data_IF_890892452120
#
_entry.id   IF_890892452120
#
_cell.length_a   1.000
_cell.length_b   1.000
_cell.length_c   1.000
_cell.angle_alpha   90.00
_cell.angle_beta   90.00
_cell.angle_gamma   90.00
#
_symmetry.space_group_name_H-M   'P 1'
#
loop_
_entity.id
_entity.type
_entity.pdbx_description
1 polymer ?
#
# COMPACT_ATOMS: atom_id res chain seq x y z
N UNK A 1 -15.42 8.06 9.75
CA UNK A 1 -14.86 8.36 10.65
C UNK A 1 -13.82 6.35 11.07
N UNK A 2 -12.56 6.31 11.72
CA UNK A 2 -12.36 4.92 11.69
C UNK A 2 -12.86 4.55 13.31
N UNK A 3 -12.92 3.39 13.12
CA UNK A 3 -13.80 2.35 14.17
C UNK A 3 -12.65 2.68 15.26
N UNK A 4 -12.61 2.63 16.97
CA UNK A 4 -11.59 2.41 17.53
C UNK A 4 -10.63 1.08 17.15
N UNK A 5 -11.26 0.09 17.16
CA UNK A 5 -10.81 -1.29 16.81
C UNK A 5 -9.57 -1.23 16.02
N UNK A 6 -10.41 -0.31 14.90
CA UNK A 6 -9.30 -0.28 13.58
C UNK A 6 -8.10 0.51 14.33
N UNK A 7 -7.86 1.63 14.97
CA UNK A 7 -7.13 2.91 15.15
C UNK A 7 -6.34 1.85 15.90
N UNK A 8 -6.58 1.08 17.14
CA UNK A 8 -6.09 0.60 17.95
C UNK A 8 -5.39 -0.46 17.30
N UNK A 9 -5.40 -1.41 16.42
CA UNK A 9 -4.79 -2.64 15.44
C UNK A 9 -3.84 -1.75 14.78
N UNK A 10 -4.17 -0.47 14.09
CA UNK A 10 -3.08 0.48 13.51
C UNK A 10 -1.91 1.44 14.01
N UNK A 11 -2.29 0.92 15.28
CA UNK A 11 -1.24 1.73 17.04
C UNK A 11 -0.51 0.32 17.17
N UNK A 12 -0.68 -0.98 17.22
CA UNK A 12 -0.22 -1.95 17.68
C UNK A 12 0.97 -2.76 16.31
N UNK A 13 0.50 -2.24 14.80
CA UNK A 13 1.22 -2.41 13.96
C UNK A 13 2.36 -1.64 13.70
N UNK A 14 2.27 0.16 13.67
CA UNK A 14 3.35 0.94 13.56
C UNK A 14 4.01 0.80 15.07
N UNK A 15 3.70 0.76 16.33
CA UNK A 15 4.67 0.31 17.00
C UNK A 15 5.47 -0.66 17.09
N UNK A 16 4.92 -2.36 16.20
CA UNK A 16 5.82 -3.66 16.35
C UNK A 16 7.02 -2.63 15.42
N UNK A 17 7.02 -1.99 14.65
CA UNK A 17 7.81 -1.74 13.34
C UNK A 17 8.88 -0.93 13.77
N UNK A 18 8.55 0.04 14.61
CA UNK A 18 8.96 1.15 14.82
C UNK A 18 8.64 2.59 13.61
N UNK A 19 6.98 2.65 13.54
CA UNK A 19 6.35 3.80 12.85
C UNK A 19 5.88 4.60 13.68
N UNK A 20 6.23 5.55 13.76
CA UNK A 20 5.37 7.23 14.74
C UNK A 20 4.15 7.26 13.98
N UNK A 21 3.16 8.24 15.15
CA UNK A 21 2.43 8.52 14.30
C UNK A 21 1.70 9.56 13.53
N UNK A 22 3.31 10.67 13.43
CA UNK A 22 3.28 11.22 12.63
C UNK A 22 4.02 10.75 10.96
N UNK A 23 4.46 9.28 11.14
CA UNK A 23 5.01 8.97 10.02
C UNK A 23 4.01 9.13 8.99
N UNK A 24 4.27 9.17 7.94
CA UNK A 24 3.94 8.86 6.34
C UNK A 24 4.14 6.92 6.29
N UNK A 25 3.40 6.18 6.17
CA UNK A 25 3.51 4.83 6.34
C UNK A 25 3.45 4.46 4.50
N UNK A 26 3.95 4.04 3.90
CA UNK A 26 3.57 3.66 2.64
C UNK A 26 3.82 2.02 2.75
N UNK A 27 2.70 1.21 1.91
CA UNK A 27 2.94 -0.34 2.14
C UNK A 27 2.24 -0.90 1.09
N UNK A 28 3.18 -1.95 0.82
CA UNK A 28 2.60 -3.15 0.00
C UNK A 28 3.23 -4.51 0.37
N UNK A 29 2.21 -5.22 -0.53
CA UNK A 29 1.99 -6.68 -0.03
C UNK A 29 2.15 -7.67 -1.40
N UNK A 30 2.41 -8.56 -1.67
CA UNK A 30 2.50 -9.65 -2.30
C UNK A 30 3.29 -10.58 -2.59
N UNK A 31 3.86 -11.23 -3.65
CA UNK A 31 4.51 -12.06 -3.57
C UNK A 31 5.84 -11.62 -5.12
N UNK A 32 6.80 -11.67 -4.42
CA UNK A 32 8.16 -10.88 -5.19
C UNK A 32 9.29 -12.33 -5.71
N UNK A 33 8.73 -12.07 -7.31
CA UNK A 33 8.95 -12.98 -8.07
C UNK A 33 9.65 -12.49 -9.33
N UNK A 34 10.19 -12.78 -10.31
CA UNK A 34 10.69 -12.29 -11.85
C UNK A 34 9.93 -11.77 -12.55
N UNK A 35 8.39 -12.27 -12.10
CA UNK A 35 7.46 -11.94 -12.99
C UNK A 35 6.55 -10.76 -12.49
N UNK A 36 7.39 -10.37 -10.69
CA UNK A 36 6.62 -9.11 -10.02
C UNK A 36 7.82 -8.79 -9.34
N UNK A 37 8.60 -7.79 -9.91
CA UNK A 37 9.85 -7.12 -9.71
C UNK A 37 9.63 -5.50 -9.62
N UNK A 38 8.55 -5.35 -9.72
CA UNK A 38 8.10 -3.92 -9.39
C UNK A 38 7.94 -3.17 -8.51
N UNK A 39 7.86 -4.26 -7.28
CA UNK A 39 7.84 -4.13 -5.72
C UNK A 39 9.19 -3.42 -5.67
N UNK A 40 10.47 -4.16 -6.00
CA UNK A 40 11.54 -3.25 -6.10
C UNK A 40 12.21 -2.12 -6.50
N UNK A 41 11.31 -1.87 -7.49
CA UNK A 41 11.25 -0.21 -7.91
C UNK A 41 10.54 0.95 -6.75
N UNK A 42 9.75 0.08 -6.02
CA UNK A 42 8.81 0.87 -5.43
C UNK A 42 9.44 1.01 -3.97
N UNK A 43 10.37 0.03 -3.49
CA UNK A 43 11.51 -0.30 -2.34
C UNK A 43 12.96 0.79 -3.05
N UNK A 44 12.81 0.83 -4.20
CA UNK A 44 14.32 1.65 -4.47
C UNK A 44 13.80 3.37 -4.53
N UNK A 45 12.49 3.33 -4.98
CA UNK A 45 11.83 5.05 -5.11
C UNK A 45 12.14 5.37 -3.73
N UNK A 46 11.00 4.71 -2.77
CA UNK A 46 11.21 5.31 -1.37
C UNK A 46 12.67 5.62 -0.63
N UNK A 47 13.19 4.87 -0.98
CA UNK A 47 15.01 4.69 -0.59
C UNK A 47 15.57 6.15 -1.18
N UNK A 48 15.14 6.66 -2.42
CA UNK A 48 15.68 7.79 -2.96
C UNK A 48 15.10 9.00 -2.44
N UNK A 49 13.38 9.12 -1.54
CA UNK A 49 13.05 10.04 -1.62
C UNK A 49 13.50 10.50 0.15
N UNK A 50 14.61 12.13 0.07
CA UNK A 50 14.76 12.05 1.57
C UNK A 50 14.31 12.89 2.55
N UNK A 51 13.01 12.29 3.20
CA UNK A 51 12.12 12.45 4.02
C UNK A 51 12.57 11.56 5.31
N UNK A 52 12.61 12.18 6.48
CA UNK A 52 12.89 10.97 7.23
C UNK A 52 11.27 10.91 8.15
N UNK A 53 10.00 11.30 7.65
CA UNK A 53 8.93 11.04 7.94
C UNK A 53 8.50 10.14 7.50
N UNK A 54 8.93 9.33 6.11
CA UNK A 54 8.79 8.38 4.82
C UNK A 54 9.20 7.17 5.65
N UNK A 55 7.84 6.30 5.87
CA UNK A 55 8.38 4.49 5.57
C UNK A 55 7.92 3.57 4.95
N UNK A 56 8.52 2.83 4.29
CA UNK A 56 7.98 1.61 3.74
C UNK A 56 7.88 0.39 4.44
N UNK A 57 6.85 -0.55 4.13
CA UNK A 57 6.84 -1.76 4.78
C UNK A 57 6.15 -2.69 3.57
N UNK A 58 7.18 -3.36 3.01
CA UNK A 58 6.64 -4.78 2.34
C UNK A 58 6.57 -6.43 3.15
N UNK A 59 5.33 -6.49 3.18
CA UNK A 59 5.64 -8.40 2.93
C UNK A 59 4.90 -9.16 1.81
N UNK A 60 5.10 -10.09 2.11
CA UNK A 60 5.17 -11.27 1.24
C UNK A 60 6.27 -12.36 1.13
N UNK A 61 5.86 -13.53 0.06
CA UNK A 61 7.13 -14.41 -0.38
C UNK A 61 8.15 -13.62 -1.38
N UNK A 62 9.49 -13.81 -1.17
CA UNK A 62 10.34 -13.73 -1.88
C UNK A 62 10.94 -14.91 -2.49
N UNK A 63 11.25 -15.01 -3.81
CA UNK A 63 11.94 -15.96 -4.57
C UNK A 63 13.00 -16.17 -4.16
N UNK A 64 13.83 -17.05 -3.82
CA UNK A 64 15.42 -17.47 -3.29
C UNK A 64 16.08 -16.52 -4.40
N UNK A 65 16.08 -16.23 -5.73
CA UNK A 65 16.99 -15.58 -6.92
C UNK A 65 16.84 -13.85 -6.49
N UNK A 66 15.97 -13.81 -5.42
CA UNK A 66 15.47 -12.38 -5.06
C UNK A 66 15.75 -11.43 -3.82
N UNK A 67 15.94 -12.43 -2.87
CA UNK A 67 16.48 -12.61 -1.73
C UNK A 67 17.52 -11.52 -1.23
N UNK A 68 18.44 -11.70 -1.93
CA UNK A 68 19.69 -10.81 -1.78
C UNK A 68 19.33 -9.04 -2.76
N UNK A 69 18.40 -8.97 -3.30
CA UNK A 69 18.27 -7.64 -3.87
C UNK A 69 17.19 -6.86 -2.84
N UNK A 70 16.41 -7.72 -2.36
CA UNK A 70 15.00 -7.35 -1.07
C UNK A 70 15.84 -6.81 0.04
N UNK A 71 17.30 -7.29 0.82
CA UNK A 71 17.98 -7.43 1.57
C UNK A 71 18.98 -5.92 1.36
N UNK A 72 18.90 -6.11 0.35
CA UNK A 72 20.04 -4.46 -0.11
C UNK A 72 19.40 -3.31 -0.11
N UNK A 73 18.05 -3.30 -1.08
CA UNK A 73 16.88 -2.54 -0.67
C UNK A 73 16.07 -2.09 0.51
N UNK A 74 15.99 -3.29 1.40
CA UNK A 74 15.35 -2.96 3.14
C UNK A 74 16.50 -2.69 3.95
N UNK A 75 17.10 -1.37 4.30
CA UNK A 75 17.80 -0.58 5.52
C UNK A 75 17.24 -1.58 7.07
N UNK A 76 15.95 -1.73 6.93
CA UNK A 76 15.40 -1.95 8.55
C UNK A 76 14.83 -0.66 9.14
N UNK A 77 14.91 0.81 8.63
CA UNK A 77 14.71 2.07 9.00
C UNK A 77 13.18 2.11 8.32
N UNK A 78 13.78 2.18 7.30
CA UNK A 78 13.06 3.96 6.03
C UNK A 78 12.00 2.77 5.43
N UNK A 79 13.02 1.64 5.20
CA UNK A 79 12.12 0.16 4.29
C UNK A 79 12.13 -0.91 5.37
N UNK A 80 11.38 -1.32 5.58
CA UNK A 80 11.27 -2.84 6.00
C UNK A 80 10.63 -3.70 5.17
N UNK A 81 11.37 -4.97 5.11
CA UNK A 81 10.97 -6.16 4.54
C UNK A 81 10.50 -6.93 5.59
N UNK A 82 9.71 -7.43 5.60
CA UNK A 82 8.67 -8.16 7.32
C UNK A 82 8.71 -9.78 6.86
N UNK A 83 8.52 -9.98 5.56
CA UNK A 83 8.18 -11.55 5.22
C UNK A 83 7.02 -11.98 5.05
N UNK A 84 6.82 -13.02 5.28
CA UNK A 84 5.16 -13.60 4.89
C UNK A 84 4.17 -13.30 5.78
N UNK A 85 3.22 -12.74 5.33
CA UNK A 85 2.04 -12.89 6.37
C UNK A 85 0.84 -13.29 5.78
N UNK A 86 0.21 -14.09 6.49
CA UNK A 86 -1.00 -14.75 6.70
C UNK A 86 -1.99 -14.11 5.77
N UNK A 87 -2.72 -14.58 5.13
CA UNK A 87 -4.20 -13.65 4.22
C UNK A 87 -5.03 -12.81 5.25
N UNK A 88 -5.02 -13.90 6.81
CA UNK A 88 -6.02 -13.11 7.47
C UNK A 88 -5.37 -12.08 8.05
N UNK A 89 -4.43 -12.00 8.11
CA UNK A 89 -3.56 -11.06 8.81
C UNK A 89 -3.21 -9.50 8.44
N UNK A 90 -3.14 -9.94 6.70
CA UNK A 90 -2.81 -9.15 5.26
C UNK A 90 -3.72 -8.00 5.94
N UNK A 91 -5.02 -7.77 5.62
CA UNK A 91 -6.18 -6.87 6.05
C UNK A 91 -5.38 -5.95 7.58
N UNK A 92 -5.11 -6.51 8.55
CA UNK A 92 -4.41 -5.68 9.39
C UNK A 92 -3.73 -4.67 9.26
N UNK A 93 -2.37 -5.13 8.65
CA UNK A 93 -1.26 -4.87 7.92
C UNK A 93 -1.65 -3.35 6.82
N UNK A 94 -2.60 -4.26 6.28
CA UNK A 94 -2.70 -2.82 5.27
C UNK A 94 -3.79 -1.58 6.02
N UNK A 95 -4.42 -1.61 7.28
CA UNK A 95 -5.15 -0.74 7.91
C UNK A 95 -3.97 0.37 8.38
N UNK A 96 -3.11 -0.34 8.70
CA UNK A 96 -2.04 0.60 9.38
C UNK A 96 -1.17 1.44 8.35
N UNK A 97 -1.38 0.94 6.98
CA UNK A 97 -0.70 2.08 5.86
C UNK A 97 -1.59 3.70 5.90
N UNK A 98 -0.90 4.22 5.13
CA UNK A 98 -1.35 5.84 4.82
C UNK A 98 -1.84 6.00 3.23
N UNK A 99 -0.77 5.14 2.53
CA UNK A 99 -1.10 4.96 1.28
C UNK A 99 -0.26 3.25 0.80
N UNK A 100 -1.18 2.96 -0.03
CA UNK A 100 -0.98 1.45 -0.48
C UNK A 100 -0.20 1.69 -1.91
N UNK A 101 0.55 1.27 -2.24
CA UNK A 101 1.23 0.96 -3.39
C UNK A 101 1.23 -0.39 -4.07
N UNK A 102 0.58 -0.50 -5.27
CA UNK A 102 0.46 -1.81 -6.02
C UNK A 102 1.26 -1.44 -7.09
N UNK A 103 2.34 -1.43 -7.97
CA UNK A 103 3.39 -1.25 -8.82
C UNK A 103 3.30 -2.01 -10.10
N UNK A 104 2.70 -3.42 -9.73
CA UNK A 104 2.82 -4.50 -10.52
C UNK A 104 1.11 -4.98 -10.73
N UNK A 105 1.53 -6.32 -10.79
CA UNK A 105 0.06 -6.55 -11.31
C UNK A 105 -1.19 -6.66 -10.00
N UNK A 106 -2.71 -6.53 -11.25
CA UNK A 106 -3.93 -6.55 -10.27
C UNK A 106 -3.43 -7.87 -9.63
N UNK A 107 -3.94 -7.86 -7.63
CA UNK A 107 -4.62 -8.67 -7.27
C UNK A 107 -5.37 -8.62 -6.52
N UNK A 108 -5.97 -9.51 -5.52
CA UNK A 108 -7.43 -9.48 -4.57
C UNK A 108 -7.08 -8.06 -3.51
N UNK A 109 -6.03 -8.05 -3.22
CA UNK A 109 -5.54 -7.09 -2.18
C UNK A 109 -6.16 -5.66 -2.75
N UNK A 110 -5.94 -5.47 -3.74
CA UNK A 110 -6.25 -4.12 -4.22
C UNK A 110 -7.57 -3.92 -3.81
N UNK A 111 -9.10 -4.61 -4.34
CA UNK A 111 -10.18 -4.69 -3.60
C UNK A 111 -10.17 -4.56 -1.82
N UNK A 112 -9.47 -4.93 -1.53
CA UNK A 112 -9.78 -5.58 0.37
C UNK A 112 -8.85 -4.04 0.84
N UNK A 113 -7.97 -3.18 -0.02
CA UNK A 113 -7.35 -2.17 0.78
C UNK A 113 -8.56 -0.84 0.18
N UNK A 114 -9.51 -1.03 -1.16
CA UNK A 114 -10.12 0.03 -1.51
C UNK A 114 -11.36 -0.08 -0.34
N UNK A 115 -11.72 -1.41 -0.13
CA UNK A 115 -12.87 -1.77 1.05
C UNK A 115 -12.10 -1.20 2.43
N UNK A 116 -10.95 -1.11 2.53
CA UNK A 116 -10.59 -0.72 3.71
C UNK A 116 -10.77 0.89 3.80
N UNK A 117 -11.11 1.79 2.69
CA UNK A 117 -10.76 2.94 2.75
C UNK A 117 -9.31 3.93 2.67
N UNK A 118 -8.60 3.14 2.05
CA UNK A 118 -7.25 3.47 1.90
C UNK A 118 -6.85 4.11 0.78
N UNK A 119 -6.03 5.30 0.69
CA UNK A 119 -5.53 5.87 -0.91
C UNK A 119 -5.07 4.86 -1.13
N UNK A 120 -4.48 4.63 -2.67
CA UNK A 120 -4.04 3.68 -3.12
C UNK A 120 -3.12 4.15 -4.55
N UNK A 121 -2.26 3.69 -4.98
CA UNK A 121 -1.12 4.11 -6.05
C UNK A 121 -0.85 2.84 -6.69
N UNK A 122 -1.50 2.73 -7.96
CA UNK A 122 -1.64 1.62 -8.64
C UNK A 122 -1.24 1.19 -10.20
N UNK A 123 -0.62 0.67 -10.88
CA UNK A 123 -0.17 0.36 -11.73
C UNK A 123 -1.35 0.41 -12.80
N UNK A 124 -1.41 1.31 -13.94
CA UNK A 124 -2.68 1.28 -14.74
C UNK A 124 -2.23 -0.04 -16.02
N UNK A 125 -3.74 -0.47 -15.60
CA UNK A 125 -3.88 -2.19 -16.63
C UNK A 125 -5.08 -1.86 -16.57
N UNK A 126 -5.70 -2.48 -18.15
CA UNK A 126 -6.96 -2.17 -18.86
C UNK A 126 -8.04 -3.46 -18.27
N UNK A 127 -9.18 -3.08 -17.79
CA UNK A 127 -10.29 -3.58 -16.61
C UNK A 127 -10.10 -3.21 -15.41
N UNK A 128 -8.72 -2.65 -14.59
CA UNK A 128 -9.15 -2.32 -13.36
C UNK A 128 -9.03 -1.27 -12.72
N UNK A 129 -9.55 -0.43 -13.25
CA UNK A 129 -10.28 1.18 -13.23
C UNK A 129 -11.17 0.51 -12.27
N UNK A 130 -11.90 -0.22 -12.01
CA UNK A 130 -13.42 -0.29 -11.23
C UNK A 130 -12.89 0.07 -9.92
N UNK A 131 -11.45 -0.30 -9.16
CA UNK A 131 -11.02 0.52 -8.05
C UNK A 131 -10.66 2.10 -7.35
N UNK A 132 -11.12 2.41 -8.50
CA UNK A 132 -11.25 4.04 -8.74
C UNK A 132 -12.50 4.62 -8.49
N UNK A 133 -12.45 4.96 -7.30
CA UNK A 133 -14.59 4.99 -6.83
C UNK A 133 -14.19 6.91 -7.37
N UNK A 134 -13.36 7.48 -7.77
CA UNK A 134 -13.75 9.02 -8.17
C UNK A 134 -12.59 9.49 -7.64
N UNK A 135 -11.39 9.55 -6.93
CA UNK A 135 -10.04 9.86 -6.82
C UNK A 135 -9.35 9.19 -5.36
N UNK A 136 -9.86 8.24 -5.20
CA UNK A 136 -9.39 7.59 -4.16
C UNK A 136 -7.86 6.46 -4.76
N UNK A 137 -7.96 6.73 -6.12
CA UNK A 137 -6.62 6.06 -6.58
C UNK A 137 -5.86 7.14 -7.79
N UNK A 138 -4.60 6.68 -8.00
CA UNK A 138 -3.81 7.43 -8.53
C UNK A 138 -3.11 5.96 -9.74
N UNK A 139 -2.31 6.87 -10.62
CA UNK A 139 -2.03 5.19 -12.00
C UNK A 139 -0.71 5.96 -11.76
N UNK A 140 0.00 5.06 -11.99
CA UNK A 140 1.50 4.85 -12.40
C UNK A 140 1.18 4.10 -13.60
N UNK A 141 1.85 5.22 -14.94
CA UNK A 141 1.54 4.27 -16.39
C UNK A 141 3.10 3.44 -16.47
N UNK A 142 3.92 3.84 -16.26
CA UNK A 142 5.30 2.94 -16.54
C UNK A 142 5.96 2.24 -15.53
N UNK A 143 6.87 1.15 -15.02
CA UNK A 143 7.44 0.36 -14.48
C UNK A 143 8.85 1.28 -14.61
N UNK A 144 8.82 2.51 -14.17
CA UNK A 144 10.05 3.03 -13.51
C UNK A 144 10.00 3.43 -11.93
N UNK A 145 11.05 3.72 -11.65
CA UNK A 145 11.40 4.53 -10.12
C UNK A 145 11.01 5.73 -10.00
N UNK A 146 11.78 6.67 -11.00
CA UNK A 146 11.08 8.08 -11.08
C UNK A 146 9.72 8.34 -11.08
N UNK A 147 9.00 8.02 -11.88
CA UNK A 147 7.26 7.65 -11.79
C UNK A 147 6.45 7.29 -10.44
N UNK A 148 7.06 6.11 -9.57
CA UNK A 148 7.17 6.48 -8.23
C UNK A 148 7.14 6.97 -7.29
N UNK A 149 8.52 7.63 -7.22
CA UNK A 149 8.75 8.83 -6.59
C UNK A 149 8.50 9.44 -6.63
N UNK A 150 8.34 10.37 -7.91
CA UNK A 150 7.85 11.68 -7.99
C UNK A 150 6.01 11.53 -7.63
N UNK A 151 5.28 10.26 -8.05
CA UNK A 151 3.58 10.35 -7.28
C UNK A 151 3.51 10.28 -6.04
N UNK A 152 4.39 9.76 -5.12
CA UNK A 152 4.66 10.05 -3.64
C UNK A 152 5.39 11.26 -3.60
N UNK A 153 5.74 11.74 -3.69
CA UNK A 153 6.60 13.11 -3.13
C UNK A 153 5.44 14.38 -3.67
N UNK A 154 4.11 13.87 -4.62
CA UNK A 154 3.58 14.79 -5.08
C UNK A 154 2.82 14.85 -4.24
N UNK A 155 2.27 13.69 -3.26
CA UNK A 155 1.18 13.53 -2.32
C UNK A 155 2.07 13.82 -0.85
N UNK A 156 3.40 14.08 -0.64
CA UNK A 156 3.77 14.17 0.39
C UNK A 156 3.88 15.82 0.56
N UNK A 157 4.25 17.02 -0.69
CA UNK A 157 4.23 18.03 -0.89
C UNK A 157 3.42 18.57 -1.06
N UNK A 158 1.78 17.83 -1.10
CA UNK A 158 0.32 18.28 -1.21
C UNK A 158 -0.43 17.60 -0.02
N UNK A 159 -0.33 17.89 0.84
CA UNK A 159 -1.11 17.59 1.98
C UNK A 159 -2.67 17.15 1.60
N UNK A 160 -2.87 18.36 0.96
CA UNK A 160 -4.70 18.95 0.85
C UNK A 160 -5.05 17.93 -0.06
N UNK A 161 -4.11 17.33 -1.12
CA UNK A 161 -4.73 16.42 -1.90
C UNK A 161 -4.66 15.34 -1.63
N UNK A 162 -3.86 14.77 -0.83
CA UNK A 162 -3.34 13.63 -0.29
C UNK A 162 -4.95 13.42 0.89
N UNK A 163 -5.28 14.58 1.69
CA UNK A 163 -6.39 14.25 2.42
C UNK A 163 -7.90 14.13 1.81
N UNK A 164 -8.10 14.91 0.65
CA UNK A 164 -9.09 14.32 -0.46
C UNK A 164 -9.10 13.13 -1.25
N UNK A 165 -7.94 12.66 -1.29
CA UNK A 165 -7.99 11.08 -1.74
C UNK A 165 -8.37 10.35 -0.81
N UNK A 166 -7.84 10.46 0.73
CA UNK A 166 -8.37 9.91 1.68
C UNK A 166 -9.65 9.96 2.09
N UNK A 167 -10.30 11.14 2.02
CA UNK A 167 -11.81 10.98 2.16
C UNK A 167 -12.52 10.60 1.27
N UNK A 168 -11.98 10.38 -0.01
CA UNK A 168 -12.86 9.90 -1.07
C UNK A 168 -12.69 8.07 -0.51
N UNK A 169 -11.56 7.70 -0.51
CA UNK A 169 -11.06 6.14 -0.06
C UNK A 169 -12.40 5.58 1.14
N UNK A 170 -12.59 6.68 2.04
CA UNK A 170 -13.18 6.34 3.26
C UNK A 170 -14.51 6.24 3.25
N UNK A 171 -15.12 6.99 2.22
CA UNK A 171 -16.40 7.65 1.80
C UNK A 171 -17.06 6.33 1.20
N UNK A 172 -16.36 6.54 -0.14
CA UNK A 172 -16.68 5.61 -1.12
C UNK A 172 -16.17 4.00 -1.02
N UNK A 173 -15.10 3.89 -0.56
CA UNK A 173 -14.22 2.38 -0.71
C UNK A 173 -14.83 1.77 0.40
N UNK A 174 -15.70 1.71 1.51
CA UNK A 174 -15.83 1.40 2.41
C UNK A 174 -17.36 0.97 2.29
N UNK A 175 -17.97 1.57 1.36
CA UNK A 175 -19.51 1.46 1.09
C UNK A 175 -19.32 0.08 0.09
N UNK A 176 -18.54 0.40 -0.86
CA UNK A 176 -18.46 -0.55 -2.64
C UNK A 176 -17.88 -2.11 -1.98
N UNK A 177 -16.81 -2.10 -1.40
CA UNK A 177 -15.87 -2.86 -1.64
C UNK A 177 -15.67 -3.41 0.08
N UNK A 178 -16.49 -3.37 1.01
CA UNK A 178 -16.32 -3.91 2.30
C UNK A 178 -16.65 -4.93 2.32
N UNK A 179 -15.38 -5.63 3.50
CA UNK A 179 -15.46 -7.16 3.61
C UNK A 179 -16.78 -8.24 3.44
N UNK A 180 -17.82 -7.24 4.37
CA UNK A 180 -19.31 -7.35 4.39
C UNK A 180 -19.54 -7.71 3.35
N UNK A 181 -19.28 -6.95 2.22
CA UNK A 181 -20.51 -6.71 1.11
C UNK A 181 -19.04 -7.46 0.04
N UNK A 182 -18.42 -7.80 0.00
CA UNK A 182 -17.46 -8.82 -0.78
C UNK A 182 -17.79 -10.07 -0.49
N UNK A 183 -18.05 -10.42 1.06
CA UNK A 183 -18.88 -12.02 1.51
C UNK A 183 -20.53 -11.46 1.40
N UNK A 184 -20.96 -10.91 0.74
CA UNK A 184 -22.38 -10.86 0.72
C UNK A 184 -22.48 -11.40 -1.31
N UNK A 185 -21.69 -10.71 -1.77
CA UNK A 185 -21.67 -10.93 -2.97
C UNK A 185 -21.10 -12.30 -3.46
N UNK A 186 -20.11 -12.46 -2.40
CA UNK A 186 -19.96 -13.87 -2.68
C UNK A 186 -21.20 -15.25 -2.76
N UNK A 187 -21.97 -14.87 -1.62
CA UNK A 187 -23.00 -16.16 -1.16
C UNK A 187 -24.16 -15.74 -2.01
N UNK A 188 -24.14 -14.85 -2.54
CA UNK A 188 -25.59 -14.44 -3.64
C UNK A 188 -25.16 -15.12 -5.15
#
# INVERSE_FOLDING_TARGET
>A
VESAARQEVRKKIRMKYGIADDDFLVMTGGKIDKWKTQTLLLMNAVQNIDRKNLKLVVFGSVTQELEEKVKELADGQKVQYIGWVQAKDSYNYFAAADLVVFPGRHSVFWEQVTGQGIPMLVKDWPGTHHVDLGGNVAFLENDCVEEIQKKIEELLDNPDEYKKMKEVAMEKGMKVFSYRNIAKRALS
#
